data_IF_167620978083
#
_entry.id   IF_167620978083
#
_cell.length_a   1.000
_cell.length_b   1.000
_cell.length_c   1.000
_cell.angle_alpha   90.00
_cell.angle_beta   90.00
_cell.angle_gamma   90.00
#
_symmetry.space_group_name_H-M   'P 1'
#
loop_
_entity.id
_entity.type
_entity.pdbx_description
1 polymer ?
#
# COMPACT_ATOMS: atom_id res chain seq x y z
N UNK A 1 -44.53 52.53 69.63
CA UNK A 1 -44.76 50.90 69.01
C UNK A 1 -45.89 50.57 69.77
N UNK A 2 -47.32 50.41 69.85
CA UNK A 2 -47.89 49.58 70.36
C UNK A 2 -48.00 48.39 70.33
N UNK A 3 -48.24 47.72 71.19
CA UNK A 3 -48.38 46.03 71.29
C UNK A 3 -49.17 45.33 70.23
N UNK A 4 -50.13 45.93 69.76
CA UNK A 4 -50.37 46.04 68.39
C UNK A 4 -49.34 45.67 66.96
N UNK A 5 -48.87 46.83 67.30
CA UNK A 5 -47.97 46.63 65.98
C UNK A 5 -46.68 45.44 66.17
N UNK A 6 -46.37 45.13 67.47
CA UNK A 6 -45.81 43.85 67.70
C UNK A 6 -46.03 42.54 67.16
N UNK A 7 -47.45 42.62 67.45
CA UNK A 7 -48.65 41.65 67.50
C UNK A 7 -48.33 41.31 65.85
N UNK A 8 -48.56 42.33 64.57
CA UNK A 8 -48.66 42.39 63.18
C UNK A 8 -48.19 41.69 62.91
N UNK A 9 -46.43 42.68 63.03
CA UNK A 9 -45.19 42.21 62.97
C UNK A 9 -45.16 40.90 63.22
N UNK A 10 -45.05 39.98 63.91
CA UNK A 10 -44.88 38.65 64.65
C UNK A 10 -45.60 36.96 64.01
N UNK A 11 -47.02 38.06 63.42
CA UNK A 11 -47.81 37.52 62.59
C UNK A 11 -47.59 37.60 60.77
N UNK A 12 -46.88 38.64 60.65
CA UNK A 12 -46.34 38.59 59.06
C UNK A 12 -45.01 37.56 59.30
N UNK A 13 -44.25 38.09 59.98
CA UNK A 13 -43.42 36.68 60.06
C UNK A 13 -43.10 35.30 60.08
N UNK A 14 -44.47 35.14 60.95
CA UNK A 14 -44.88 33.18 61.31
C UNK A 14 -45.49 32.99 59.49
N UNK A 15 -45.83 33.84 59.06
CA UNK A 15 -46.51 33.54 58.22
C UNK A 15 -45.66 33.31 56.75
N UNK A 16 -44.62 34.37 56.77
CA UNK A 16 -43.54 34.44 55.56
C UNK A 16 -42.57 33.01 56.17
N UNK A 17 -42.41 32.22 57.24
CA UNK A 17 -41.98 31.55 57.34
C UNK A 17 -42.46 30.04 56.73
N UNK A 18 -43.72 30.35 57.28
CA UNK A 18 -44.73 28.91 57.00
C UNK A 18 -45.01 28.80 55.29
N UNK A 19 -44.98 30.16 54.92
CA UNK A 19 -44.54 30.10 53.47
C UNK A 19 -43.87 30.07 52.65
N UNK A 20 -42.62 29.52 53.23
CA UNK A 20 -41.23 29.47 52.55
C UNK A 20 -41.04 27.80 53.21
N UNK A 21 -41.32 27.53 53.90
CA UNK A 21 -41.64 25.56 54.81
C UNK A 21 -42.59 24.91 53.51
N UNK A 22 -43.85 25.62 52.97
CA UNK A 22 -44.05 25.31 51.60
C UNK A 22 -43.63 25.01 50.73
N UNK A 23 -42.82 25.94 50.42
CA UNK A 23 -41.90 26.29 48.68
C UNK A 23 -41.17 25.37 48.83
N UNK A 24 -40.50 24.32 50.24
CA UNK A 24 -39.14 23.61 50.32
C UNK A 24 -40.10 22.48 50.12
N UNK A 25 -41.27 21.85 50.22
CA UNK A 25 -41.83 20.82 50.16
C UNK A 25 -42.26 19.89 48.53
N UNK A 26 -41.93 21.31 47.73
CA UNK A 26 -41.73 20.49 45.86
C UNK A 26 -40.91 19.69 45.84
N UNK A 27 -41.41 18.45 46.18
CA UNK A 27 -40.35 17.08 45.83
C UNK A 27 -39.00 16.66 46.27
N UNK A 28 -38.85 15.66 47.40
CA UNK A 28 -38.03 15.05 47.29
C UNK A 28 -37.42 14.58 45.92
N UNK A 29 -36.59 15.25 45.91
CA UNK A 29 -35.47 14.63 44.82
C UNK A 29 -34.85 14.23 45.81
N UNK A 30 -34.15 12.59 45.79
CA UNK A 30 -33.63 12.09 46.41
C UNK A 30 -32.55 12.12 45.40
N UNK A 31 -31.77 12.72 45.07
CA UNK A 31 -30.66 13.40 44.92
C UNK A 31 -29.42 12.34 45.40
N UNK A 32 -29.27 11.00 45.06
CA UNK A 32 -28.55 10.27 45.43
C UNK A 32 -26.87 11.10 44.89
N UNK A 33 -25.74 11.32 46.25
CA UNK A 33 -24.64 12.36 45.64
C UNK A 33 -23.84 11.29 45.29
N UNK A 34 -24.23 10.44 45.65
CA UNK A 34 -22.86 9.17 44.98
C UNK A 34 -23.73 8.93 44.10
N UNK A 35 -24.66 8.74 43.45
CA UNK A 35 -25.04 8.31 42.11
C UNK A 35 -24.44 9.52 41.26
N UNK A 36 -24.19 10.42 41.56
CA UNK A 36 -23.97 11.64 40.26
C UNK A 36 -22.39 11.73 40.00
N UNK A 37 -22.18 11.89 41.60
CA UNK A 37 -20.31 11.44 41.39
C UNK A 37 -19.86 10.16 40.73
N UNK A 38 -20.53 9.39 40.85
CA UNK A 38 -20.14 8.16 40.30
C UNK A 38 -20.54 7.99 38.18
N UNK A 39 -21.32 8.72 38.37
CA UNK A 39 -21.71 9.14 36.60
C UNK A 39 -20.86 10.41 36.59
N UNK A 40 -20.80 11.04 36.76
CA UNK A 40 -19.51 12.54 36.88
C UNK A 40 -18.28 11.65 36.12
N UNK A 41 -17.60 10.75 37.10
CA UNK A 41 -16.50 10.43 37.61
C UNK A 41 -15.85 9.47 35.76
N UNK A 42 -17.24 8.37 35.65
CA UNK A 42 -17.39 7.49 34.83
C UNK A 42 -17.39 8.43 33.45
N UNK A 43 -17.91 9.72 33.22
CA UNK A 43 -17.91 10.30 32.26
C UNK A 43 -16.63 10.93 31.73
N UNK A 44 -15.88 11.53 32.85
CA UNK A 44 -14.45 11.92 32.79
C UNK A 44 -13.76 11.01 31.89
N UNK A 45 -13.81 9.68 32.84
CA UNK A 45 -13.05 8.49 32.64
C UNK A 45 -12.92 8.22 31.25
N UNK A 46 -14.90 7.90 30.83
CA UNK A 46 -14.67 7.65 29.07
C UNK A 46 -14.48 8.70 28.44
N UNK A 47 -14.82 10.19 28.43
CA UNK A 47 -14.08 10.83 27.61
C UNK A 47 -12.52 10.76 28.06
N UNK A 48 -11.46 11.04 28.67
CA UNK A 48 -10.36 10.72 28.28
C UNK A 48 -9.84 9.86 27.63
N UNK A 49 -10.73 8.38 28.17
CA UNK A 49 -10.22 7.15 27.45
C UNK A 49 -10.20 7.07 25.85
N UNK A 50 -11.84 7.51 25.17
CA UNK A 50 -12.33 7.67 24.14
C UNK A 50 -11.23 8.82 23.39
N UNK A 51 -10.71 9.86 23.92
CA UNK A 51 -9.71 11.09 23.25
C UNK A 51 -8.20 9.93 23.17
N UNK A 52 -8.17 9.27 23.75
CA UNK A 52 -6.48 8.34 23.70
C UNK A 52 -6.67 7.97 23.08
N UNK A 53 -7.97 6.84 22.47
CA UNK A 53 -8.02 5.75 21.80
C UNK A 53 -8.05 6.43 20.20
N UNK A 54 -8.96 7.77 20.11
CA UNK A 54 -8.80 8.45 18.91
C UNK A 54 -7.77 8.61 18.37
N UNK A 55 -6.87 9.24 19.44
CA UNK A 55 -5.20 9.78 19.03
C UNK A 55 -4.53 8.78 18.68
N UNK A 56 -4.44 7.73 19.31
CA UNK A 56 -3.98 6.12 19.20
C UNK A 56 -4.45 5.60 17.37
N UNK A 57 -5.72 6.19 17.27
CA UNK A 57 -5.89 5.18 15.98
C UNK A 57 -5.90 5.86 15.04
N UNK A 58 -5.60 7.39 15.03
CA UNK A 58 -5.38 8.25 13.93
C UNK A 58 -3.45 8.21 13.58
N UNK A 59 -2.71 8.19 15.12
CA UNK A 59 -1.43 7.82 14.83
C UNK A 59 -1.37 6.53 14.17
N UNK A 60 -2.04 5.37 14.22
CA UNK A 60 -2.23 3.88 13.61
C UNK A 60 -2.26 3.84 12.42
N UNK A 61 -3.73 4.78 12.04
CA UNK A 61 -4.05 5.06 10.46
C UNK A 61 -2.41 5.85 9.69
N UNK A 62 -2.39 7.17 10.24
CA UNK A 62 -0.95 7.56 9.76
C UNK A 62 0.12 6.59 8.83
N UNK A 63 0.32 5.83 10.02
CA UNK A 63 1.42 5.01 10.04
C UNK A 63 1.41 3.63 9.04
N UNK A 64 0.17 3.60 8.64
CA UNK A 64 -0.96 2.27 8.19
C UNK A 64 -0.50 2.69 6.61
N UNK A 65 -0.88 4.57 6.22
CA UNK A 65 -0.88 4.61 4.83
C UNK A 65 0.56 5.42 4.61
N UNK A 66 1.68 5.67 5.86
CA UNK A 66 3.02 5.73 5.41
C UNK A 66 3.50 4.50 4.79
N UNK A 67 3.47 3.29 5.19
CA UNK A 67 3.48 2.20 5.13
C UNK A 67 3.43 1.37 3.33
N UNK A 68 1.77 1.91 3.33
CA UNK A 68 1.29 1.35 1.93
C UNK A 68 2.37 2.32 0.81
N UNK A 69 2.58 3.54 0.86
CA UNK A 69 3.43 4.67 0.33
C UNK A 69 4.61 3.47 0.01
N UNK A 70 5.60 3.24 1.04
CA UNK A 70 6.43 2.80 0.87
C UNK A 70 6.65 1.43 -0.33
N UNK A 71 5.70 0.64 -0.15
CA UNK A 71 5.03 -0.72 -0.14
C UNK A 71 5.04 -0.20 -1.94
N UNK A 72 4.14 0.57 -2.36
CA UNK A 72 3.84 1.21 -3.20
C UNK A 72 4.91 1.69 -3.96
N UNK A 73 5.77 2.32 -3.74
CA UNK A 73 7.18 2.76 -4.09
C UNK A 73 8.10 1.84 -4.63
N UNK A 74 8.36 0.62 -3.40
CA UNK A 74 9.27 -0.02 -3.24
C UNK A 74 8.70 -1.26 -4.50
N UNK A 75 7.46 -1.49 -4.92
CA UNK A 75 6.75 -2.23 -5.71
C UNK A 75 7.05 -1.32 -7.61
N UNK A 76 7.11 -0.03 -7.57
CA UNK A 76 7.27 0.54 -8.64
C UNK A 76 8.93 0.70 -8.95
N UNK A 77 9.73 0.54 -7.87
CA UNK A 77 11.28 0.59 -8.66
C UNK A 77 11.19 -1.31 -8.36
N UNK A 78 10.68 -1.68 -8.12
CA UNK A 78 10.73 -3.48 -8.75
C UNK A 78 10.49 -3.95 -9.40
N UNK A 79 9.34 -3.35 -9.97
CA UNK A 79 9.09 -3.41 -11.39
C UNK A 79 9.66 -2.81 -12.73
N UNK A 80 10.40 -1.64 -12.60
CA UNK A 80 11.62 -1.04 -13.40
C UNK A 80 13.10 -1.43 -13.28
N UNK A 81 12.83 -2.10 -12.01
CA UNK A 81 14.31 -2.96 -11.99
C UNK A 81 14.48 -4.35 -13.18
N UNK A 82 12.92 -4.70 -12.89
CA UNK A 82 13.23 -6.16 -13.58
C UNK A 82 12.84 -5.77 -15.17
N UNK A 83 11.94 -5.03 -15.44
CA UNK A 83 11.66 -4.59 -16.86
C UNK A 83 13.29 -4.03 -17.85
N UNK A 84 14.55 -3.34 -16.33
CA UNK A 84 15.77 -2.93 -17.07
C UNK A 84 16.26 -4.26 -17.46
N UNK A 85 16.66 -4.99 -16.33
CA UNK A 85 17.22 -6.42 -16.06
C UNK A 85 16.72 -7.31 -17.33
N UNK A 86 15.46 -7.22 -17.95
CA UNK A 86 15.00 -8.27 -19.09
C UNK A 86 15.13 -7.56 -20.60
N UNK A 87 15.39 -6.03 -20.52
CA UNK A 87 15.37 -5.50 -21.82
C UNK A 87 17.13 -5.93 -21.83
N UNK A 88 18.33 -5.67 -20.92
CA UNK A 88 19.64 -5.90 -20.92
C UNK A 88 19.95 -7.53 -20.96
N UNK A 89 19.07 -8.36 -20.89
CA UNK A 89 19.05 -9.69 -20.68
C UNK A 89 18.59 -9.81 -22.22
N UNK A 90 17.70 -9.14 -22.88
CA UNK A 90 17.38 -9.13 -24.34
C UNK A 90 18.51 -8.51 -25.43
N UNK A 91 19.03 -7.87 -24.93
CA UNK A 91 20.19 -6.73 -25.51
C UNK A 91 21.59 -7.67 -25.75
N UNK A 92 21.91 -8.59 -24.92
CA UNK A 92 22.60 -9.62 -24.59
C UNK A 92 22.41 -10.80 -25.68
N UNK A 93 21.29 -11.34 -25.74
CA UNK A 93 20.73 -12.37 -26.10
C UNK A 93 20.75 -11.68 -27.98
N UNK A 94 20.46 -11.00 -28.14
CA UNK A 94 20.94 -10.39 -29.25
C UNK A 94 22.02 -10.19 -29.81
N UNK A 95 22.70 -9.58 -29.24
CA UNK A 95 24.28 -9.70 -29.34
C UNK A 95 25.28 -10.55 -29.47
N UNK A 96 24.86 -11.96 -28.76
CA UNK A 96 25.23 -13.34 -29.04
C UNK A 96 24.82 -13.74 -30.68
N UNK A 97 23.57 -13.22 -31.08
CA UNK A 97 23.06 -13.54 -32.00
C UNK A 97 23.54 -13.12 -33.05
N UNK A 98 23.87 -11.76 -33.43
CA UNK A 98 24.73 -10.96 -34.23
C UNK A 98 26.20 -11.50 -34.23
N UNK A 99 27.07 -12.22 -33.02
CA UNK A 99 28.46 -12.06 -32.94
C UNK A 99 28.11 -13.79 -33.76
N UNK A 100 27.15 -14.42 -33.66
CA UNK A 100 27.01 -15.78 -34.19
C UNK A 100 27.58 -15.60 -35.79
N UNK A 101 26.13 -14.89 -35.91
CA UNK A 101 25.95 -14.71 -37.13
C UNK A 101 27.26 -14.32 -37.92
N UNK A 102 28.12 -13.05 -37.15
CA UNK A 102 29.07 -12.57 -38.37
C UNK A 102 29.93 -13.98 -38.30
N UNK A 103 30.05 -14.20 -37.26
CA UNK A 103 31.13 -15.85 -37.21
C UNK A 103 31.07 -16.46 -38.84
N UNK A 104 29.41 -17.18 -38.63
CA UNK A 104 29.31 -17.23 -39.87
C UNK A 104 29.82 -17.16 -40.92
N UNK A 105 29.55 -15.60 -41.36
CA UNK A 105 29.89 -14.83 -43.05
C UNK A 105 31.25 -15.00 -42.70
N UNK A 106 32.13 -14.94 -41.52
CA UNK A 106 33.61 -14.84 -41.89
C UNK A 106 33.94 -16.38 -42.25
N UNK A 107 33.50 -17.27 -42.17
CA UNK A 107 33.65 -18.52 -42.55
C UNK A 107 34.02 -19.65 -41.30
N UNK A 108 33.65 -19.09 -40.16
CA UNK A 108 33.89 -19.56 -38.56
C UNK A 108 32.91 -21.10 -38.22
N UNK A 109 33.29 -22.53 -38.95
CA UNK A 109 33.30 -23.50 -38.59
C UNK A 109 32.72 -23.65 -36.69
N UNK A 110 31.63 -24.17 -36.56
CA UNK A 110 30.89 -24.38 -35.36
C UNK A 110 30.48 -25.64 -35.71
N UNK A 111 30.46 -26.45 -34.33
CA UNK A 111 29.78 -27.79 -33.84
C UNK A 111 28.53 -27.66 -33.47
N UNK A 112 27.76 -28.80 -34.19
CA UNK A 112 25.93 -29.09 -33.65
C UNK A 112 25.83 -28.45 -32.42
N UNK A 113 26.42 -28.69 -31.82
CA UNK A 113 25.84 -28.15 -30.21
C UNK A 113 26.01 -26.60 -29.81
N UNK A 114 26.94 -26.06 -30.76
CA UNK A 114 27.05 -24.71 -31.22
C UNK A 114 26.05 -23.83 -31.66
N UNK A 115 25.20 -24.61 -32.86
CA UNK A 115 23.90 -24.33 -33.50
C UNK A 115 23.10 -24.47 -32.36
N UNK A 116 22.75 -25.84 -31.65
CA UNK A 116 21.84 -26.05 -30.84
C UNK A 116 21.55 -25.25 -29.88
N UNK A 117 23.24 -24.33 -29.21
CA UNK A 117 23.01 -23.26 -27.89
C UNK A 117 22.60 -22.26 -28.75
N UNK A 118 22.80 -21.42 -29.63
CA UNK A 118 22.39 -20.64 -30.61
C UNK A 118 20.71 -20.43 -30.93
N UNK A 119 20.29 -21.62 -31.43
CA UNK A 119 18.74 -21.58 -31.44
C UNK A 119 17.76 -21.57 -30.58
N UNK A 120 18.93 -22.04 -29.22
CA UNK A 120 18.01 -21.81 -27.82
C UNK A 120 17.81 -20.63 -27.50
N UNK A 121 19.01 -19.53 -27.98
CA UNK A 121 18.95 -18.18 -27.63
C UNK A 121 17.98 -17.10 -28.95
N UNK A 122 18.12 -17.62 -29.97
CA UNK A 122 17.13 -17.07 -30.67
C UNK A 122 15.61 -17.37 -30.38
N UNK A 123 15.21 -18.25 -29.58
CA UNK A 123 13.88 -18.38 -29.24
C UNK A 123 13.71 -17.81 -28.23
N UNK A 124 14.58 -17.53 -27.22
CA UNK A 124 14.21 -16.89 -26.17
C UNK A 124 14.41 -15.26 -26.15
N UNK A 125 15.19 -15.12 -27.28
CA UNK A 125 15.04 -13.39 -27.93
C UNK A 125 13.87 -13.31 -28.44
N UNK A 126 13.35 -13.94 -29.33
CA UNK A 126 11.61 -14.02 -30.03
C UNK A 126 10.63 -14.07 -29.03
N UNK A 127 10.60 -14.79 -28.12
CA UNK A 127 9.69 -14.77 -27.02
C UNK A 127 9.96 -13.74 -26.21
N UNK A 128 10.83 -12.58 -25.82
CA UNK A 128 10.77 -11.72 -25.61
C UNK A 128 10.45 -10.38 -26.74
N UNK A 129 10.86 -10.30 -27.80
CA UNK A 129 10.01 -9.68 -28.60
C UNK A 129 8.76 -9.05 -28.89
N UNK A 130 8.07 -10.74 -28.47
CA UNK A 130 6.71 -10.92 -29.27
C UNK A 130 6.22 -10.73 -27.61
N UNK A 131 6.47 -10.48 -26.21
CA UNK A 131 5.91 -10.41 -25.02
C UNK A 131 6.57 -8.17 -25.25
N UNK A 132 7.02 -7.58 -25.55
CA UNK A 132 7.66 -6.73 -25.65
C UNK A 132 7.55 -6.10 -26.84
N UNK A 133 6.39 -5.59 -27.46
CA UNK A 133 6.40 -4.46 -28.54
C UNK A 133 6.89 -3.34 -28.84
N UNK A 134 6.82 -3.26 -27.50
CA UNK A 134 7.50 -1.72 -27.69
C UNK A 134 9.11 -1.85 -27.51
N UNK A 135 9.36 -2.97 -27.27
CA UNK A 135 11.46 -2.81 -27.54
C UNK A 135 11.90 -2.76 -28.97
N UNK A 136 12.80 -2.16 -29.01
CA UNK A 136 13.20 -1.01 -30.15
C UNK A 136 14.39 -1.57 -31.20
N UNK A 137 14.84 -3.20 -30.44
CA UNK A 137 15.62 -3.65 -30.64
C UNK A 137 15.75 -4.79 -31.85
N UNK A 138 14.48 -5.09 -31.72
CA UNK A 138 13.71 -6.15 -32.64
C UNK A 138 14.81 -5.78 -34.41
N UNK A 139 15.33 -5.92 -34.46
CA UNK A 139 16.76 -5.63 -35.54
C UNK A 139 17.45 -7.11 -36.13
N UNK A 140 17.26 -8.35 -35.20
CA UNK A 140 18.07 -9.46 -35.55
C UNK A 140 17.17 -10.49 -36.92
N UNK A 141 15.99 -10.33 -37.65
CA UNK A 141 16.01 -10.99 -38.65
C UNK A 141 16.21 -11.84 -39.79
N UNK A 142 17.24 -11.02 -40.36
CA UNK A 142 17.92 -11.48 -41.59
C UNK A 142 19.40 -12.52 -40.50
N UNK A 143 19.79 -11.84 -39.72
CA UNK A 143 20.77 -12.37 -38.93
C UNK A 143 20.42 -14.10 -38.42
N UNK A 144 19.35 -13.88 -37.89
CA UNK A 144 18.70 -15.13 -37.59
C UNK A 144 18.22 -16.16 -38.66
N UNK A 145 17.29 -15.72 -39.82
CA UNK A 145 17.08 -16.18 -40.98
C UNK A 145 18.82 -16.77 -41.93
N UNK A 146 19.72 -16.49 -41.61
CA UNK A 146 20.58 -16.69 -41.76
C UNK A 146 21.43 -17.78 -40.87
N UNK A 147 21.35 -17.96 -39.96
CA UNK A 147 21.90 -19.18 -38.52
C UNK A 147 20.94 -20.07 -39.18
N UNK A 148 19.67 -20.18 -39.06
CA UNK A 148 18.85 -21.13 -39.29
C UNK A 148 18.98 -21.58 -41.04
N UNK A 149 19.42 -20.82 -41.63
CA UNK A 149 19.75 -21.54 -43.14
C UNK A 149 21.21 -22.42 -43.21
N UNK A 150 22.00 -21.52 -42.21
CA UNK A 150 23.53 -22.14 -42.27
C UNK A 150 23.11 -23.83 -41.23
N UNK A 151 22.39 -23.68 -40.54
CA UNK A 151 21.60 -24.87 -39.79
C UNK A 151 21.32 -26.32 -40.65
N UNK A 152 20.31 -25.43 -41.34
CA UNK A 152 19.58 -26.42 -42.41
C UNK A 152 20.71 -27.04 -43.32
N UNK A 153 21.55 -25.92 -43.83
CA UNK A 153 22.32 -26.82 -44.61
C UNK A 153 23.26 -27.86 -44.61
N UNK A 154 23.93 -27.82 -42.95
CA UNK A 154 24.70 -28.33 -42.38
C UNK A 154 24.37 -29.63 -42.06
N UNK A 155 23.19 -29.44 -41.77
CA UNK A 155 22.29 -30.76 -40.82
C UNK A 155 21.83 -31.86 -42.39
N UNK A 156 21.61 -31.13 -42.76
CA UNK A 156 21.30 -31.85 -45.24
C UNK A 156 22.47 -32.41 -45.49
N UNK A 157 23.54 -31.96 -45.04
CA UNK A 157 25.02 -32.85 -45.59
C UNK A 157 25.82 -33.15 -44.56
N UNK A 158 25.63 -33.55 -43.48
CA UNK A 158 26.18 -33.95 -42.18
C UNK A 158 27.77 -33.55 -41.77
N UNK A 159 27.88 -31.73 -41.87
CA UNK A 159 28.71 -31.73 -42.28
C UNK A 159 29.39 -30.39 -41.31
N UNK A 160 28.79 -30.69 -40.03
CA UNK A 160 29.28 -30.04 -39.04
C UNK A 160 30.97 -30.32 -38.32
N UNK A 161 31.36 -29.69 -37.47
CA UNK A 161 32.50 -29.62 -37.32
C UNK A 161 32.72 -30.62 -36.71
#
# INVERSE_FOLDING_TARGET
MSTQDLLAAAGLVAAGLMAATRIFQVKKIEINPWKTLVQAIGRALTAELSEKMEAAQKSQDQKWEEVKRYQEETRRLLDDHIRTDDERNADLLRSRILRFNNELVRGIEHTQEDFDEILCIIDGYRTYCKSHEEYKNNKCTHAIANIERCYDERLEKHDFL
#
